data_IF_114187746798
#
_entry.id   IF_114187746798
#
_cell.length_a   1.000
_cell.length_b   1.000
_cell.length_c   1.000
_cell.angle_alpha   90.00
_cell.angle_beta   90.00
_cell.angle_gamma   90.00
#
_symmetry.space_group_name_H-M   'P 1'
#
loop_
_entity.id
_entity.type
_entity.pdbx_description
1 polymer ?
#
# COMPACT_ATOMS: atom_id res chain seq x y z
N UNK A 1 -42.31 4.61 -10.68
CA UNK A 1 -41.85 6.38 -10.67
C UNK A 1 -41.64 6.87 -9.05
N UNK A 2 -41.78 5.54 -8.35
CA UNK A 2 -41.14 6.03 -7.31
C UNK A 2 -39.30 6.05 -6.35
N UNK A 3 -38.91 5.34 -7.49
CA UNK A 3 -37.49 4.82 -7.11
C UNK A 3 -36.62 5.64 -7.93
N UNK A 4 -36.98 6.66 -9.08
CA UNK A 4 -35.98 7.55 -9.35
C UNK A 4 -35.71 9.00 -8.71
N UNK A 5 -36.35 9.17 -7.78
CA UNK A 5 -36.51 10.41 -7.29
C UNK A 5 -35.17 10.66 -5.59
N UNK A 6 -34.74 8.90 -5.74
CA UNK A 6 -33.74 9.11 -4.47
C UNK A 6 -32.16 9.64 -5.45
N UNK A 7 -32.04 9.49 -6.14
CA UNK A 7 -31.22 9.70 -7.14
C UNK A 7 -30.71 11.41 -7.44
N UNK A 8 -31.66 12.09 -7.56
CA UNK A 8 -31.38 13.42 -7.27
C UNK A 8 -31.10 14.06 -5.84
N UNK A 9 -31.40 13.11 -5.02
CA UNK A 9 -30.84 13.51 -3.58
C UNK A 9 -29.36 13.38 -3.31
N UNK A 10 -28.91 11.97 -4.13
CA UNK A 10 -27.54 11.64 -3.81
C UNK A 10 -26.67 12.52 -4.57
N UNK A 11 -27.17 13.12 -5.67
CA UNK A 11 -26.19 13.84 -6.81
C UNK A 11 -26.03 15.31 -5.93
N UNK A 12 -27.23 15.77 -5.07
CA UNK A 12 -27.04 17.49 -4.63
C UNK A 12 -26.24 17.27 -2.94
N UNK A 13 -25.90 16.36 -2.65
CA UNK A 13 -24.98 16.44 -1.54
C UNK A 13 -23.40 16.39 -1.92
N UNK A 14 -22.91 16.17 -3.03
CA UNK A 14 -21.61 16.68 -3.48
C UNK A 14 -20.71 17.72 -3.30
N UNK A 15 -21.48 19.04 -3.22
CA UNK A 15 -20.61 20.24 -2.65
C UNK A 15 -21.13 20.39 -0.54
N UNK A 16 -21.47 19.68 -0.35
CA UNK A 16 -21.79 19.13 1.51
C UNK A 16 -20.92 18.96 2.02
N UNK A 17 -19.90 18.09 1.17
CA UNK A 17 -19.12 17.20 2.51
C UNK A 17 -17.36 17.66 2.70
N UNK A 18 -17.66 19.24 2.05
CA UNK A 18 -16.97 20.42 2.24
C UNK A 18 -16.66 21.45 3.28
N UNK A 19 -17.68 21.53 3.89
CA UNK A 19 -17.92 22.54 4.94
C UNK A 19 -18.00 21.86 6.44
N UNK A 20 -17.73 20.31 6.95
CA UNK A 20 -17.87 19.63 8.31
C UNK A 20 -16.32 19.44 8.79
N UNK A 21 -15.85 20.37 8.65
CA UNK A 21 -13.97 20.61 9.18
C UNK A 21 -14.01 21.71 10.67
N UNK A 22 -14.82 21.73 11.07
CA UNK A 22 -14.87 22.34 12.16
C UNK A 22 -16.09 21.87 13.26
N UNK A 23 -16.82 20.82 13.63
CA UNK A 23 -17.25 20.13 15.02
C UNK A 23 -15.80 19.85 15.77
N UNK A 24 -15.61 21.07 16.89
CA UNK A 24 -14.78 20.52 17.45
C UNK A 24 -15.13 19.62 18.71
N UNK A 25 -14.96 17.82 18.00
CA UNK A 25 -15.19 16.97 18.97
C UNK A 25 -14.10 16.76 19.57
N UNK A 26 -14.04 17.34 21.55
CA UNK A 26 -13.21 17.50 22.51
C UNK A 26 -13.19 15.96 22.48
N UNK A 27 -12.48 15.28 21.81
CA UNK A 27 -12.26 14.12 22.17
C UNK A 27 -11.62 14.15 23.65
N UNK A 28 -12.30 12.71 24.80
CA UNK A 28 -12.17 12.94 25.90
C UNK A 28 -10.48 12.53 25.77
N UNK A 29 -9.36 12.95 26.22
CA UNK A 29 -7.95 12.38 26.17
C UNK A 29 -7.98 11.13 26.69
N UNK A 30 -7.70 10.39 26.24
CA UNK A 30 -7.82 9.04 26.50
C UNK A 30 -6.70 8.53 27.49
N UNK A 31 -7.11 7.73 28.56
CA UNK A 31 -6.63 7.18 29.88
C UNK A 31 -5.63 6.58 29.59
N UNK A 32 -5.28 6.05 28.15
CA UNK A 32 -4.21 5.54 27.84
C UNK A 32 -3.09 6.39 27.16
N UNK A 33 -3.38 7.36 26.65
CA UNK A 33 -1.88 8.49 26.29
C UNK A 33 -1.47 8.74 27.49
N UNK A 34 -2.66 9.54 28.34
CA UNK A 34 -2.00 9.68 30.01
C UNK A 34 -1.46 8.86 30.65
N UNK A 35 -1.12 7.54 30.47
CA UNK A 35 -0.90 7.11 31.21
C UNK A 35 0.73 6.47 30.46
N UNK A 36 0.68 6.23 28.92
CA UNK A 36 2.07 6.12 28.44
C UNK A 36 2.66 7.42 28.23
N UNK A 37 2.38 8.61 28.59
CA UNK A 37 2.90 9.70 28.38
C UNK A 37 3.83 10.03 30.31
N UNK A 38 3.09 9.77 30.99
CA UNK A 38 3.11 9.96 32.26
C UNK A 38 4.28 8.62 32.66
N UNK A 39 4.62 7.61 31.93
CA UNK A 39 5.51 6.56 32.08
C UNK A 39 6.66 7.61 31.74
N UNK A 40 6.75 7.85 30.60
CA UNK A 40 8.27 8.41 30.72
C UNK A 40 8.15 9.70 30.61
N UNK A 41 7.83 10.23 31.43
CA UNK A 41 8.12 11.54 32.08
C UNK A 41 8.64 10.42 33.45
N UNK A 42 8.02 10.06 33.85
CA UNK A 42 8.55 9.21 35.28
C UNK A 42 10.03 8.55 34.98
N UNK A 43 9.84 8.14 33.85
CA UNK A 43 11.78 7.20 33.59
C UNK A 43 12.56 8.41 33.12
N UNK A 44 12.33 9.37 32.34
CA UNK A 44 12.87 10.36 32.27
C UNK A 44 13.85 11.65 33.23
N UNK A 45 12.32 11.73 34.35
CA UNK A 45 12.73 13.17 35.14
C UNK A 45 12.62 12.84 36.64
N UNK A 46 12.67 11.29 36.47
CA UNK A 46 12.67 10.73 38.06
C UNK A 46 13.15 9.50 38.17
N UNK A 47 14.09 8.89 36.65
CA UNK A 47 14.10 7.69 37.05
C UNK A 47 13.70 6.56 37.34
N UNK A 48 12.90 6.46 37.39
CA UNK A 48 11.35 5.37 38.06
C UNK A 48 10.38 4.91 37.00
N UNK A 49 10.46 3.67 37.11
CA UNK A 49 9.09 3.02 36.21
C UNK A 49 8.43 2.27 37.39
N UNK A 50 7.37 2.91 37.93
CA UNK A 50 6.17 2.42 38.67
C UNK A 50 5.34 1.58 38.61
N UNK A 51 5.21 0.29 38.39
CA UNK A 51 4.15 -1.19 37.80
C UNK A 51 3.32 -0.74 38.65
N UNK A 52 3.06 0.30 39.71
CA UNK A 52 1.26 0.67 40.14
C UNK A 52 1.17 1.59 38.99
N UNK A 53 2.03 2.35 37.90
CA UNK A 53 0.93 3.44 37.75
C UNK A 53 -0.12 3.03 36.68
N UNK A 54 -1.43 3.27 37.21
CA UNK A 54 -2.72 3.31 36.44
C UNK A 54 -3.46 4.56 36.67
N UNK A 55 -4.13 5.00 35.24
CA UNK A 55 -4.92 6.34 34.86
C UNK A 55 -6.53 5.67 34.64
N UNK A 56 -7.44 6.37 35.63
CA UNK A 56 -8.63 6.31 35.31
C UNK A 56 -9.21 7.54 35.21
N UNK A 57 -9.72 7.86 34.39
CA UNK A 57 -10.72 9.35 33.91
C UNK A 57 -9.98 10.04 34.37
N UNK A 58 -8.89 10.35 34.06
CA UNK A 58 -7.27 11.68 33.59
C UNK A 58 -6.95 11.65 35.13
N UNK A 59 -7.39 10.38 36.16
CA UNK A 59 -6.61 10.47 37.51
C UNK A 59 -5.29 9.54 37.45
N UNK A 60 -4.11 10.02 37.57
CA UNK A 60 -3.22 8.99 38.13
C UNK A 60 -3.16 8.78 39.34
N UNK A 61 -2.71 7.53 39.69
CA UNK A 61 -2.48 7.00 40.72
C UNK A 61 -1.66 5.75 40.49
N UNK A 62 -0.20 5.97 41.77
CA UNK A 62 0.64 5.57 42.04
C UNK A 62 1.26 4.95 43.61
N UNK A 63 1.66 3.96 43.43
CA UNK A 63 2.22 3.77 44.58
C UNK A 63 3.52 4.47 45.67
N UNK A 64 3.22 4.92 47.24
CA UNK A 64 4.05 5.81 48.01
C UNK A 64 5.42 4.60 48.15
N UNK A 65 5.12 3.49 47.84
CA UNK A 65 6.71 2.47 48.23
C UNK A 65 7.41 2.68 47.02
N UNK A 66 6.91 2.69 45.84
CA UNK A 66 7.35 2.44 44.43
C UNK A 66 8.54 3.79 44.04
N UNK A 67 8.00 4.71 45.02
CA UNK A 67 8.52 6.39 44.49
C UNK A 67 9.74 6.91 45.63
N UNK A 68 10.09 5.59 46.44
CA UNK A 68 10.82 5.44 47.46
C UNK A 68 12.37 6.54 46.69
N UNK A 69 12.76 8.17 47.40
CA UNK A 69 13.79 8.88 47.18
C UNK A 69 13.15 9.98 46.25
N UNK A 70 11.88 9.98 45.57
CA UNK A 70 11.21 11.40 44.99
C UNK A 70 11.14 12.00 45.62
N UNK A 71 11.00 13.31 45.13
CA UNK A 71 10.12 14.56 45.55
C UNK A 71 8.75 14.10 45.29
N UNK A 72 7.67 13.79 46.06
CA UNK A 72 6.49 13.68 45.77
C UNK A 72 5.81 15.20 45.36
N UNK A 73 6.22 16.13 45.77
CA UNK A 73 5.80 17.46 45.66
C UNK A 73 6.45 18.21 43.93
N UNK A 74 7.51 17.75 44.11
CA UNK A 74 7.81 17.33 42.53
C UNK A 74 7.24 16.78 41.62
N UNK A 75 6.97 15.34 41.58
CA UNK A 75 6.35 14.57 41.14
C UNK A 75 4.99 14.79 40.81
N UNK A 76 4.28 15.31 41.80
CA UNK A 76 2.69 15.62 41.18
C UNK A 76 3.02 17.04 40.18
N UNK A 77 3.61 18.29 40.93
CA UNK A 77 4.07 19.16 39.86
C UNK A 77 4.38 18.85 38.64
N UNK A 78 4.68 18.46 37.98
CA UNK A 78 5.07 17.65 36.79
C UNK A 78 4.46 17.14 36.07
N UNK A 79 3.27 16.00 37.03
CA UNK A 79 2.51 15.24 36.00
C UNK A 79 1.15 16.05 36.08
N UNK A 80 1.09 17.34 36.85
CA UNK A 80 -0.58 17.60 36.46
C UNK A 80 -0.37 18.74 35.27
N UNK A 81 1.07 19.00 34.83
CA UNK A 81 1.11 19.82 33.59
C UNK A 81 0.55 18.16 32.52
N UNK A 82 0.87 17.12 32.43
CA UNK A 82 0.68 16.09 31.65
C UNK A 82 -1.06 16.68 30.77
N UNK A 83 -1.15 17.43 30.08
CA UNK A 83 -2.21 17.71 29.08
C UNK A 83 -3.37 16.46 29.40
N UNK A 84 -4.93 16.10 29.80
CA UNK A 84 -5.35 15.28 30.24
C UNK A 84 -5.20 15.22 31.96
N UNK A 85 -4.46 15.38 32.62
CA UNK A 85 -4.45 15.01 33.87
C UNK A 85 -5.33 15.50 34.71
N UNK A 86 -6.35 15.23 35.21
CA UNK A 86 -7.10 15.81 36.54
C UNK A 86 -6.67 15.72 37.79
N UNK A 87 -6.35 14.79 38.52
CA UNK A 87 -5.64 14.44 39.42
C UNK A 87 -4.30 13.83 39.51
N UNK A 88 -3.41 13.75 40.76
CA UNK A 88 -2.64 12.85 40.81
C UNK A 88 -3.01 12.07 42.03
N UNK A 89 -3.08 10.68 42.59
CA UNK A 89 -3.17 10.38 44.01
C UNK A 89 -2.07 9.20 43.78
N UNK A 90 -0.96 9.95 45.67
CA UNK A 90 0.13 8.67 45.66
C UNK A 90 -0.36 7.87 47.09
N UNK A 91 -1.05 6.79 46.77
CA UNK A 91 -1.38 5.72 47.79
C UNK A 91 -0.71 5.50 48.42
N UNK A 92 -0.79 5.14 50.05
CA UNK A 92 0.32 3.98 50.83
C UNK A 92 -0.01 2.82 50.73
N UNK A 93 0.75 1.52 51.07
CA UNK A 93 1.30 -0.07 51.10
C UNK A 93 -0.21 -0.29 51.65
N UNK A 94 -1.11 0.23 52.28
CA UNK A 94 -2.74 -0.06 53.11
C UNK A 94 -3.58 -0.69 52.21
N UNK A 95 -3.38 0.16 50.25
CA UNK A 95 -5.04 0.14 50.14
C UNK A 95 -5.30 -0.54 48.85
N UNK A 96 -4.30 -1.31 48.55
CA UNK A 96 -4.34 -2.56 47.32
C UNK A 96 -4.78 -3.41 48.33
N UNK A 97 -5.99 -3.87 48.62
CA UNK A 97 -6.77 -5.29 48.84
C UNK A 97 -7.13 -5.63 47.45
N UNK A 98 -6.89 -6.52 46.85
CA UNK A 98 -7.59 -7.41 45.19
C UNK A 98 -9.21 -7.34 45.84
N UNK A 99 -9.88 -6.67 44.88
CA UNK A 99 -11.41 -7.04 44.92
C UNK A 99 -11.64 -8.33 44.48
N UNK A 100 -12.08 -9.12 45.43
CA UNK A 100 -12.80 -10.52 45.41
C UNK A 100 -13.93 -10.12 44.34
N UNK A 101 -13.80 -10.54 42.84
CA UNK A 101 -14.68 -10.46 42.00
C UNK A 101 -15.08 -11.71 42.02
N UNK A 102 -16.32 -11.96 42.72
CA UNK A 102 -17.06 -13.35 43.29
C UNK A 102 -17.39 -14.66 42.04
N UNK A 103 -16.99 -15.26 41.99
CA UNK A 103 -17.43 -16.22 40.74
C UNK A 103 -18.73 -16.33 39.86
N UNK A 104 -19.16 -15.56 39.90
CA UNK A 104 -20.82 -15.78 38.72
C UNK A 104 -20.54 -16.34 37.82
N UNK A 105 -20.94 -17.35 37.80
CA UNK A 105 -20.21 -18.82 36.68
C UNK A 105 -21.79 -18.09 36.13
N UNK A 106 -21.45 -17.04 35.09
CA UNK A 106 -22.29 -17.28 33.49
C UNK A 106 -21.82 -18.15 33.24
N UNK A 107 -22.64 -19.25 33.05
CA UNK A 107 -21.83 -20.66 31.95
C UNK A 107 -22.28 -20.15 30.56
N UNK A 108 -21.64 -19.51 30.35
CA UNK A 108 -21.47 -19.02 28.66
C UNK A 108 -21.66 -20.94 27.91
N UNK A 109 -23.20 -21.33 27.77
CA UNK A 109 -23.45 -22.50 26.84
C UNK A 109 -22.75 -22.18 25.69
N UNK A 110 -21.50 -22.92 25.29
CA UNK A 110 -20.90 -22.82 24.37
C UNK A 110 -22.00 -23.50 23.40
N UNK A 111 -22.75 -22.63 22.56
CA UNK A 111 -23.33 -23.54 21.49
C UNK A 111 -22.04 -23.70 20.59
N UNK A 112 -21.79 -25.44 20.59
CA UNK A 112 -21.00 -26.23 19.53
C UNK A 112 -21.38 -25.24 18.23
N UNK A 113 -20.41 -24.14 17.96
CA UNK A 113 -20.75 -23.69 16.37
C UNK A 113 -20.06 -24.99 16.00
N UNK A 114 -21.09 -25.54 15.42
CA UNK A 114 -20.41 -26.44 13.89
C UNK A 114 -19.39 -25.92 13.19
N UNK A 115 -18.37 -25.82 12.83
CA UNK A 115 -17.63 -25.76 11.67
C UNK A 115 -17.97 -26.28 10.82
N UNK A 116 -19.29 -25.39 9.90
CA UNK A 116 -19.53 -26.09 8.74
C UNK A 116 -18.45 -26.13 7.80
N UNK A 117 -17.88 -27.27 7.46
CA UNK A 117 -16.68 -27.65 6.61
C UNK A 117 -16.78 -26.74 5.29
N UNK A 118 -16.45 -26.02 4.92
CA UNK A 118 -16.49 -25.21 3.55
C UNK A 118 -17.16 -26.37 2.25
N UNK A 119 -17.81 -26.15 1.62
CA UNK A 119 -18.37 -27.21 0.29
C UNK A 119 -16.99 -27.43 -0.35
N UNK A 120 -17.14 -29.18 -0.61
CA UNK A 120 -15.94 -29.88 -1.52
C UNK A 120 -15.79 -29.36 -2.69
N UNK A 121 -16.42 -28.04 -3.55
CA UNK A 121 -16.34 -27.50 -5.11
C UNK A 121 -16.13 -26.06 -4.66
N UNK A 122 -15.52 -25.96 -3.55
CA UNK A 122 -15.14 -24.70 -3.13
C UNK A 122 -13.60 -24.74 -3.68
N UNK A 123 -13.07 -24.47 -4.96
CA UNK A 123 -11.49 -24.27 -5.13
C UNK A 123 -10.63 -23.94 -3.70
N UNK A 124 -9.55 -24.89 -3.73
CA UNK A 124 -8.56 -24.30 -3.17
C UNK A 124 -7.62 -23.30 -3.76
N UNK A 125 -7.29 -22.24 -2.85
CA UNK A 125 -6.70 -21.04 -4.11
C UNK A 125 -7.26 -19.65 -3.58
N UNK A 126 -8.58 -18.85 -2.34
CA UNK A 126 -8.71 -18.15 -2.61
C UNK A 126 -8.04 -17.14 -1.43
N UNK A 127 -6.92 -16.59 -1.82
CA UNK A 127 -5.86 -15.30 -1.28
C UNK A 127 -6.96 -14.45 -1.74
N UNK A 128 -8.01 -13.46 -0.38
CA UNK A 128 -8.65 -12.89 -0.60
C UNK A 128 -8.83 -12.08 -1.67
N UNK A 129 -9.76 -12.13 -2.53
CA UNK A 129 -10.16 -11.85 -3.94
C UNK A 129 -9.70 -10.31 -4.20
N UNK A 130 -8.95 -10.21 -4.88
CA UNK A 130 -8.32 -8.91 -5.29
C UNK A 130 -9.74 -8.41 -6.43
N UNK A 131 -10.00 -7.12 -6.14
CA UNK A 131 -11.13 -6.46 -7.30
C UNK A 131 -10.66 -6.52 -8.73
N UNK A 132 -9.42 -6.05 -8.72
CA UNK A 132 -8.43 -5.81 -10.06
C UNK A 132 -7.09 -6.60 -9.55
N UNK A 133 -7.12 -7.78 -10.39
CA UNK A 133 -5.37 -8.44 -9.83
C UNK A 133 -4.36 -7.51 -10.85
N UNK A 134 -3.24 -7.47 -10.42
CA UNK A 134 -2.14 -7.08 -10.39
C UNK A 134 -1.50 -7.08 -12.18
N UNK A 135 -1.56 -6.19 -13.00
CA UNK A 135 -0.88 -6.61 -13.69
C UNK A 135 0.57 -6.87 -14.22
N UNK A 136 1.11 -8.35 -14.06
CA UNK A 136 2.67 -8.90 -14.41
C UNK A 136 3.40 -8.45 -15.09
N UNK A 137 3.27 -7.87 -16.08
CA UNK A 137 4.10 -7.50 -17.21
C UNK A 137 4.29 -6.06 -17.55
N UNK A 138 3.63 -5.15 -16.91
CA UNK A 138 3.45 -3.71 -16.52
C UNK A 138 4.87 -3.53 -15.27
N UNK A 139 5.63 -3.19 -15.90
CA UNK A 139 6.64 -2.23 -15.30
C UNK A 139 6.72 -1.54 -13.75
N UNK A 140 5.79 -1.19 -14.35
CA UNK A 140 5.14 0.02 -13.52
C UNK A 140 3.75 -0.16 -12.49
N UNK A 141 3.62 -1.37 -12.92
CA UNK A 141 2.48 -1.41 -11.17
C UNK A 141 3.12 -1.70 -10.23
N UNK A 142 2.20 -1.09 -9.37
CA UNK A 142 2.19 -0.78 -7.95
C UNK A 142 2.66 -2.71 -7.09
N UNK A 143 3.51 -2.82 -7.11
CA UNK A 143 4.34 -4.52 -6.49
C UNK A 143 5.35 -3.69 -5.24
N UNK A 144 5.95 -4.74 -4.62
CA UNK A 144 7.18 -5.21 -4.31
C UNK A 144 8.09 -5.62 -5.01
N UNK A 145 9.73 -5.45 -5.40
CA UNK A 145 10.16 -6.07 -5.69
C UNK A 145 11.43 -5.59 -6.10
N UNK A 146 12.55 -6.58 -6.02
CA UNK A 146 13.88 -6.39 -6.41
C UNK A 146 14.25 -7.18 -7.71
N UNK A 147 15.50 -6.88 -8.25
CA UNK A 147 15.67 -7.37 -9.30
C UNK A 147 16.73 -6.88 -9.98
N UNK A 148 17.68 -7.91 -11.28
CA UNK A 148 18.61 -7.16 -12.04
C UNK A 148 18.37 -6.93 -13.40
N UNK A 149 18.90 -5.88 -13.79
CA UNK A 149 18.31 -5.62 -15.35
C UNK A 149 20.06 -5.47 -15.87
N UNK A 150 20.34 -5.83 -17.34
CA UNK A 150 21.18 -5.70 -17.92
C UNK A 150 20.42 -4.75 -19.19
N UNK A 151 21.08 -4.37 -19.58
CA UNK A 151 20.46 -3.04 -20.38
C UNK A 151 21.75 -3.62 -21.68
N UNK A 152 20.62 -3.56 -22.56
CA UNK A 152 21.67 -3.91 -24.19
C UNK A 152 21.89 -3.01 -24.99
N UNK A 153 21.36 -1.54 -24.88
CA UNK A 153 21.36 -0.93 -26.08
C UNK A 153 22.51 -0.37 -25.66
N UNK A 154 22.96 0.88 -26.53
CA UNK A 154 24.31 1.59 -26.92
C UNK A 154 24.30 2.75 -26.06
N UNK A 155 24.36 2.48 -24.66
CA UNK A 155 25.37 3.40 -24.01
C UNK A 155 24.97 4.17 -23.11
N UNK A 156 24.65 4.20 -21.86
CA UNK A 156 24.50 5.13 -20.54
C UNK A 156 24.53 3.64 -19.62
N UNK A 157 23.78 3.18 -19.46
CA UNK A 157 23.83 1.71 -18.12
C UNK A 157 24.65 0.58 -18.69
N UNK A 158 25.02 -0.28 -17.97
CA UNK A 158 25.11 -1.82 -18.33
C UNK A 158 24.63 -2.28 -17.29
N UNK A 159 25.26 -3.07 -16.19
CA UNK A 159 24.36 -3.43 -15.26
C UNK A 159 23.83 -2.40 -14.37
N UNK A 160 22.35 -2.99 -13.85
CA UNK A 160 21.06 -2.01 -13.15
C UNK A 160 21.02 -2.49 -11.70
N UNK A 161 20.73 -2.14 -10.52
CA UNK A 161 19.90 -2.73 -9.64
C UNK A 161 18.46 -2.24 -10.05
N UNK A 162 17.45 -2.95 -9.99
CA UNK A 162 15.82 -2.28 -9.86
C UNK A 162 15.10 -2.56 -8.92
N UNK A 163 14.74 -1.93 -7.94
CA UNK A 163 13.89 -2.29 -7.11
C UNK A 163 12.22 -1.38 -7.03
N UNK A 164 11.56 -1.76 -6.64
CA UNK A 164 9.81 -1.52 -6.75
C UNK A 164 9.19 -1.57 -4.80
N UNK A 165 8.75 -0.61 -3.81
CA UNK A 165 8.13 -0.35 -2.86
C UNK A 165 6.41 -0.20 -3.24
N UNK A 166 5.45 -0.77 -3.10
CA UNK A 166 4.16 -0.60 -3.47
C UNK A 166 2.95 -1.53 -3.30
N UNK A 167 1.65 -0.92 -3.12
CA UNK A 167 0.65 -1.63 -2.69
C UNK A 167 -0.77 -0.90 -2.78
N UNK A 168 -1.71 -1.94 -3.27
CA UNK A 168 -3.12 -1.01 -2.78
C UNK A 168 -3.57 -0.99 -1.07
N UNK A 169 -3.87 0.06 -0.92
CA UNK A 169 -4.68 -0.35 0.62
C UNK A 169 -5.67 -0.40 0.16
N UNK A 170 -6.31 -0.94 0.11
CA UNK A 170 -7.94 -0.62 0.92
C UNK A 170 -8.67 -0.12 1.84
N UNK A 171 -9.34 0.69 1.52
CA UNK A 171 -9.98 1.33 2.43
C UNK A 171 -11.51 0.94 2.69
N UNK A 172 -12.10 0.32 1.73
CA UNK A 172 -13.35 0.37 1.58
C UNK A 172 -14.06 -0.69 1.07
N UNK A 173 -14.21 -1.66 0.84
CA UNK A 173 -14.59 -2.85 -0.27
C UNK A 173 -16.46 -3.29 0.02
N UNK A 174 -17.16 -3.12 -0.87
CA UNK A 174 -18.41 -3.65 -0.70
C UNK A 174 -19.31 -4.68 -2.00
N UNK A 175 -20.55 -5.14 -2.01
CA UNK A 175 -21.29 -5.05 -2.96
C UNK A 175 -21.85 -3.52 -3.87
N UNK A 176 -21.49 -3.95 -4.79
CA UNK A 176 -22.23 -2.96 -6.14
C UNK A 176 -22.79 -3.24 -6.81
N UNK A 177 -23.65 -2.41 -7.74
CA UNK A 177 -24.67 -2.27 -8.87
C UNK A 177 -24.22 -3.72 -9.40
N UNK A 178 -25.76 -4.48 -9.91
CA UNK A 178 -25.42 -5.45 -10.91
C UNK A 178 -24.76 -6.75 -10.44
N UNK A 179 -25.36 -6.89 -9.14
CA UNK A 179 -24.27 -7.98 -8.69
C UNK A 179 -22.98 -8.14 -8.23
N UNK A 180 -22.14 -6.86 -8.79
CA UNK A 180 -20.69 -6.51 -9.05
C UNK A 180 -20.25 -6.30 -6.97
N UNK A 181 -19.15 -6.58 -7.20
CA UNK A 181 -18.20 -6.11 -6.43
C UNK A 181 -17.76 -4.65 -6.64
N UNK A 182 -17.54 -3.68 -5.67
CA UNK A 182 -16.44 -2.34 -5.43
C UNK A 182 -15.41 -2.12 -4.24
N UNK A 183 -14.26 -1.86 -4.65
CA UNK A 183 -13.58 -1.22 -3.55
C UNK A 183 -12.87 -0.05 -3.60
N UNK A 184 -12.64 0.88 -3.06
CA UNK A 184 -12.03 2.19 -2.85
C UNK A 184 -11.08 2.07 -2.28
N UNK A 185 -9.76 2.08 -2.90
CA UNK A 185 -8.15 1.92 -2.18
C UNK A 185 -7.37 3.38 -2.60
N UNK A 186 -6.25 3.42 -2.23
CA UNK A 186 -5.28 4.20 -2.08
C UNK A 186 -3.97 3.33 -2.86
N UNK A 187 -3.52 2.90 -4.47
CA UNK A 187 -2.58 2.45 -4.62
C UNK A 187 -1.43 3.84 -4.54
N UNK A 188 -0.40 3.21 -3.97
CA UNK A 188 0.99 3.94 -3.93
C UNK A 188 2.13 3.45 -4.38
N UNK A 189 3.43 3.42 -5.15
CA UNK A 189 4.36 2.77 -5.29
C UNK A 189 5.78 3.53 -5.45
N UNK A 190 6.78 3.18 -4.78
CA UNK A 190 8.10 4.29 -5.35
C UNK A 190 8.69 2.80 -6.33
N UNK A 191 10.01 3.58 -7.41
CA UNK A 191 11.03 2.77 -8.55
C UNK A 191 11.98 3.34 -8.37
N UNK A 192 12.75 2.47 -7.93
CA UNK A 192 14.37 2.94 -7.56
C UNK A 192 15.25 1.90 -8.95
N UNK A 193 16.31 2.69 -9.39
CA UNK A 193 17.17 2.32 -10.24
C UNK A 193 18.77 2.89 -9.54
N UNK A 194 19.66 1.62 -9.66
CA UNK A 194 20.87 2.07 -9.53
C UNK A 194 21.76 1.68 -10.36
N UNK A 195 23.40 2.28 -10.71
CA UNK A 195 24.07 1.83 -11.30
C UNK A 195 25.04 0.93 -10.75
N UNK A 196 25.12 -0.60 -11.20
CA UNK A 196 25.49 -1.84 -10.56
C UNK A 196 27.47 -0.95 -11.07
N UNK A 197 27.66 -0.46 -11.86
CA UNK A 197 28.95 -0.33 -12.88
C UNK A 197 29.49 0.72 -12.17
N UNK A 198 28.95 1.73 -11.22
CA UNK A 198 29.68 2.28 -10.30
C UNK A 198 30.21 2.07 -9.22
N UNK A 199 31.15 2.86 -8.10
CA UNK A 199 31.54 2.36 -7.28
C UNK A 199 30.76 2.00 -5.94
N UNK A 200 29.73 3.00 -5.81
CA UNK A 200 28.93 3.05 -4.54
C UNK A 200 27.51 2.70 -5.26
N UNK A 201 27.52 1.99 -6.04
CA UNK A 201 26.09 1.43 -6.58
C UNK A 201 25.10 3.37 -6.60
N UNK A 202 25.61 3.96 -7.36
CA UNK A 202 24.51 5.10 -7.37
C UNK A 202 23.24 5.19 -8.20
N UNK A 203 22.66 6.44 -7.37
CA UNK A 203 20.88 6.18 -7.75
C UNK A 203 21.13 6.58 -9.16
N UNK A 204 20.44 6.19 -9.69
CA UNK A 204 20.68 6.91 -10.99
C UNK A 204 19.06 7.67 -11.09
N UNK A 205 17.95 7.00 -10.40
CA UNK A 205 15.99 7.85 -10.90
C UNK A 205 15.52 6.74 -9.71
N UNK A 206 14.47 7.93 -8.98
CA UNK A 206 13.28 7.41 -7.97
C UNK A 206 12.17 8.51 -8.45
N UNK A 207 10.97 7.20 -8.72
CA UNK A 207 9.84 8.08 -9.18
C UNK A 207 8.72 7.22 -8.09
N UNK A 208 7.55 8.52 -8.22
CA UNK A 208 6.77 8.08 -7.20
C UNK A 208 5.26 7.83 -7.87
N UNK A 209 4.46 7.10 -7.32
CA UNK A 209 3.56 7.21 -7.83
C UNK A 209 2.03 7.62 -6.46
N UNK A 210 0.92 7.57 -6.66
CA UNK A 210 -0.07 7.66 -5.67
C UNK A 210 -1.31 8.41 -5.90
N UNK A 211 -2.44 7.55 -5.07
CA UNK A 211 -3.48 8.48 -5.41
C UNK A 211 -4.41 7.88 -5.03
N UNK A 212 -5.74 7.90 -5.72
CA UNK A 212 -7.08 6.90 -5.57
C UNK A 212 -7.69 6.49 -6.24
N UNK A 213 -8.04 5.35 -6.24
CA UNK A 213 -8.76 4.46 -6.96
C UNK A 213 -10.10 3.53 -6.61
N UNK A 214 -10.54 3.83 -7.81
CA UNK A 214 -11.94 2.94 -7.66
C UNK A 214 -12.14 1.61 -8.26
N UNK A 215 -12.16 0.62 -7.82
CA UNK A 215 -12.10 -0.65 -8.64
C UNK A 215 -13.76 -1.43 -8.90
N UNK A 216 -13.67 -2.17 -9.55
CA UNK A 216 -14.88 -2.72 -9.94
C UNK A 216 -14.54 -4.19 -10.13
N UNK A 217 -15.46 -5.12 -9.99
CA UNK A 217 -15.59 -6.81 -9.94
C UNK A 217 -17.00 -7.50 -10.41
N UNK A 218 -17.30 -8.08 -11.62
CA UNK A 218 -18.32 -8.75 -11.65
C UNK A 218 -17.59 -9.67 -12.60
N UNK A 219 -18.18 -11.04 -12.22
CA UNK A 219 -17.89 -12.07 -12.99
C UNK A 219 -16.31 -12.33 -13.54
N UNK A 220 -16.19 -12.44 -14.79
CA UNK A 220 -15.10 -11.68 -15.27
C UNK A 220 -14.64 -10.97 -16.30
N UNK A 221 -15.30 -9.51 -15.65
CA UNK A 221 -14.99 -8.37 -15.93
C UNK A 221 -13.98 -7.69 -14.58
N UNK A 222 -13.34 -6.64 -14.84
CA UNK A 222 -12.71 -5.86 -13.58
C UNK A 222 -12.02 -4.95 -14.05
N UNK A 223 -12.56 -3.62 -13.28
CA UNK A 223 -12.31 -2.18 -13.91
C UNK A 223 -11.14 -1.87 -12.76
N UNK A 224 -10.97 -0.71 -13.56
CA UNK A 224 -9.96 0.13 -12.17
C UNK A 224 -10.45 1.48 -13.29
N UNK A 225 -10.84 2.58 -12.48
CA UNK A 225 -10.25 4.10 -12.33
C UNK A 225 -9.94 4.61 -11.22
N UNK A 226 -8.67 5.53 -11.57
CA UNK A 226 -7.98 6.09 -10.52
C UNK A 226 -7.53 7.80 -10.99
N UNK A 227 -7.36 8.72 -9.99
CA UNK A 227 -6.70 9.90 -10.48
C UNK A 227 -5.31 9.39 -9.34
N UNK A 228 -4.27 10.03 -9.72
CA UNK A 228 -3.24 9.84 -9.28
C UNK A 228 -2.13 11.03 -9.50
N UNK A 229 -1.08 11.03 -8.80
CA UNK A 229 0.13 11.97 -9.36
C UNK A 229 1.17 10.90 -9.15
N UNK A 230 2.11 11.59 -10.13
CA UNK A 230 3.39 10.95 -10.98
C UNK A 230 4.80 11.80 -10.60
N UNK A 231 5.66 11.70 -9.98
CA UNK A 231 7.00 12.39 -9.89
C UNK A 231 8.18 11.26 -9.92
N UNK A 232 9.03 12.10 -10.52
CA UNK A 232 10.05 11.56 -10.85
C UNK A 232 11.68 12.64 -9.93
N UNK A 233 12.76 11.76 -9.98
CA UNK A 233 13.97 12.44 -8.90
C UNK A 233 14.65 11.66 -9.71
N UNK A 234 16.11 12.14 -9.92
CA UNK A 234 17.32 11.99 -10.08
C UNK A 234 17.69 11.42 -9.14
N UNK A 235 18.86 10.63 -8.77
CA UNK A 235 20.44 10.77 -8.11
C UNK A 235 20.66 11.53 -7.87
N UNK A 236 21.56 11.81 -7.10
CA UNK A 236 22.50 13.19 -6.58
C UNK A 236 23.83 12.99 -7.30
N UNK A 237 24.00 10.98 -6.81
CA UNK A 237 25.14 10.64 -7.28
C UNK A 237 25.12 10.78 -8.70
N UNK A 238 24.27 10.52 -9.33
CA UNK A 238 24.27 10.59 -11.19
C UNK A 238 23.93 11.73 -11.47
N UNK A 239 23.82 12.89 -10.69
CA UNK A 239 23.80 14.40 -10.75
C UNK A 239 25.76 14.55 -11.13
N UNK A 240 26.58 14.20 -9.83
CA UNK A 240 27.98 14.21 -9.94
C UNK A 240 28.38 13.88 -10.83
N UNK A 241 28.10 12.73 -11.07
CA UNK A 241 29.11 12.19 -12.11
C UNK A 241 28.42 12.36 -13.86
N UNK A 242 27.70 12.83 -13.85
CA UNK A 242 27.04 12.75 -15.38
C UNK A 242 26.99 14.10 -15.52
N UNK A 243 26.95 14.44 -17.03
CA UNK A 243 26.47 15.75 -17.44
C UNK A 243 24.73 15.91 -17.80
N UNK A 244 23.96 15.73 -17.05
CA UNK A 244 22.72 15.64 -17.17
C UNK A 244 21.52 16.78 -17.05
N UNK A 245 20.49 17.22 -18.15
CA UNK A 245 19.95 18.37 -17.92
C UNK A 245 18.75 17.45 -16.92
N UNK A 246 18.58 17.55 -15.36
CA UNK A 246 17.57 17.70 -14.29
C UNK A 246 16.27 17.97 -15.41
N UNK A 247 15.39 17.28 -15.41
CA UNK A 247 14.06 17.36 -15.95
C UNK A 247 13.18 16.85 -14.72
N UNK A 248 12.25 17.96 -14.09
CA UNK A 248 11.52 18.05 -13.14
C UNK A 248 9.62 17.20 -13.18
N UNK A 249 10.04 16.11 -13.87
CA UNK A 249 8.91 15.28 -14.25
C UNK A 249 7.58 15.42 -13.39
N UNK A 250 6.77 15.59 -13.22
CA UNK A 250 5.30 15.87 -12.52
C UNK A 250 4.16 15.86 -13.09
N UNK A 251 3.58 14.66 -12.99
CA UNK A 251 1.84 14.89 -13.39
C UNK A 251 0.68 14.34 -12.47
N UNK A 252 -0.31 15.18 -12.71
CA UNK A 252 -1.36 14.48 -12.26
C UNK A 252 -1.99 14.07 -13.39
N UNK A 253 -2.66 12.55 -13.51
CA UNK A 253 -3.69 12.39 -14.45
C UNK A 253 -4.29 11.20 -14.13
N UNK A 254 -6.22 11.05 -14.81
CA UNK A 254 -6.80 9.86 -14.95
C UNK A 254 -6.37 8.84 -15.43
N UNK A 255 -6.75 7.51 -15.06
CA UNK A 255 -6.88 6.17 -16.12
C UNK A 255 -7.60 5.64 -15.61
N UNK A 256 -8.35 4.75 -16.79
CA UNK A 256 -9.47 3.79 -16.60
C UNK A 256 -8.73 2.45 -17.24
N UNK A 257 -8.57 1.16 -16.66
CA UNK A 257 -8.29 -0.52 -17.27
C UNK A 257 -9.58 -1.18 -17.09
N UNK A 258 -9.72 -1.96 -17.58
CA UNK A 258 -10.73 -2.54 -17.89
C UNK A 258 -9.74 -4.59 -18.34
N UNK A 259 -10.15 -4.89 -17.82
CA UNK A 259 -9.82 -6.57 -17.63
C UNK A 259 -10.64 -7.56 -17.78
N UNK A 260 -10.66 -8.56 -18.94
CA UNK A 260 -11.53 -9.53 -19.10
C UNK A 260 -10.36 -11.21 -18.91
N UNK A 261 -11.27 -11.80 -17.96
CA UNK A 261 -10.87 -12.80 -17.76
C UNK A 261 -11.49 -14.06 -19.23
N UNK A 262 -10.84 -14.10 -19.80
CA UNK A 262 -11.04 -15.32 -21.31
C UNK A 262 -11.43 -16.18 -20.54
N UNK A 263 -10.62 -16.91 -20.09
CA UNK A 263 -10.96 -18.03 -18.59
C UNK A 263 -10.00 -18.29 -17.59
N UNK A 264 -10.24 -19.49 -16.76
CA UNK A 264 -8.86 -19.33 -15.65
C UNK A 264 -6.98 -19.19 -15.94
N UNK A 265 -7.12 -19.35 -17.23
CA UNK A 265 -5.77 -19.77 -17.66
C UNK A 265 -5.68 -18.28 -18.45
N UNK A 266 -6.56 -17.38 -18.91
CA UNK A 266 -5.79 -16.11 -19.98
C UNK A 266 -6.29 -14.89 -19.70
N UNK A 267 -6.23 -13.58 -19.37
CA UNK A 267 -6.49 -12.66 -19.30
C UNK A 267 -6.19 -11.53 -20.02
N UNK A 268 -7.08 -10.68 -20.71
CA UNK A 268 -6.52 -9.79 -21.78
C UNK A 268 -7.23 -8.04 -20.75
N UNK A 269 -6.49 -7.32 -21.25
CA UNK A 269 -6.95 -5.57 -20.65
C UNK A 269 -6.05 -4.67 -21.58
N UNK A 270 -7.00 -3.55 -21.29
CA UNK A 270 -6.70 -2.28 -21.97
C UNK A 270 -7.32 -1.07 -21.12
N UNK A 271 -6.29 0.07 -21.29
CA UNK A 271 -6.66 1.52 -20.25
C UNK A 271 -6.26 2.47 -21.40
N UNK A 272 -6.43 3.32 -20.59
CA UNK A 272 -6.59 4.74 -21.28
C UNK A 272 -5.99 5.76 -19.95
N UNK A 273 -5.17 6.45 -19.82
CA UNK A 273 -4.15 7.38 -19.39
C UNK A 273 -4.68 9.00 -20.05
N UNK A 274 -4.91 9.91 -19.51
CA UNK A 274 -4.87 11.19 -19.57
C UNK A 274 -4.29 12.42 -18.51
N UNK A 275 -3.16 13.11 -18.92
CA UNK A 275 -2.79 14.16 -17.99
C UNK A 275 -3.81 15.08 -17.90
N UNK A 276 -3.59 15.61 -16.96
CA UNK A 276 -4.67 17.05 -16.75
C UNK A 276 -3.54 18.17 -16.28
N UNK A 277 -2.63 17.56 -15.35
CA UNK A 277 -1.71 18.71 -14.96
C UNK A 277 -0.10 18.45 -15.39
N UNK A 278 0.42 18.47 -16.25
CA UNK A 278 1.71 17.77 -16.39
C UNK A 278 2.77 19.54 -15.91
N UNK A 279 4.01 18.90 -15.41
CA UNK A 279 5.09 19.51 -15.69
C UNK A 279 6.21 18.48 -16.04
N UNK A 280 7.23 18.95 -17.04
CA UNK A 280 6.80 19.96 -17.90
C UNK A 280 5.75 20.53 -18.49
N UNK A 281 5.58 21.67 -18.86
CA UNK A 281 4.04 22.03 -19.80
C UNK A 281 3.86 21.24 -20.83
N UNK A 282 4.79 21.37 -21.68
CA UNK A 282 4.58 20.51 -23.07
C UNK A 282 4.41 19.05 -23.61
N UNK A 283 4.79 18.53 -22.23
CA UNK A 283 4.52 16.87 -21.85
C UNK A 283 2.96 16.82 -22.13
N UNK A 284 2.98 15.71 -23.80
CA UNK A 284 2.08 15.05 -24.10
C UNK A 284 0.99 14.61 -23.00
N UNK A 285 -0.71 14.70 -23.55
CA UNK A 285 -0.89 14.29 -22.61
C UNK A 285 -1.76 12.52 -22.61
N UNK A 286 -1.87 12.12 -23.44
CA UNK A 286 -2.60 10.78 -23.87
C UNK A 286 -1.41 9.58 -23.57
N UNK A 287 -1.91 8.92 -22.82
CA UNK A 287 -1.23 7.55 -22.88
C UNK A 287 -2.27 6.34 -23.15
N UNK A 288 -1.76 4.90 -24.11
CA UNK A 288 -2.58 3.85 -23.94
C UNK A 288 -1.78 2.60 -23.60
N UNK A 289 -2.57 1.75 -22.88
CA UNK A 289 -2.13 0.56 -22.20
C UNK A 289 -3.06 -0.68 -23.04
N UNK A 290 -2.33 -2.27 -23.23
CA UNK A 290 -2.97 -2.90 -23.31
C UNK A 290 -2.02 -4.22 -22.85
N UNK A 291 -2.49 -5.41 -22.82
CA UNK A 291 -1.71 -6.74 -22.26
C UNK A 291 -2.76 -7.70 -22.43
N UNK A 292 -1.55 -8.97 -23.03
CA UNK A 292 -2.18 -10.42 -22.50
C UNK A 292 -1.48 -10.99 -20.95
N UNK A 293 -2.33 -11.81 -20.03
CA UNK A 293 -1.50 -12.76 -19.72
C UNK A 293 -2.13 -13.94 -19.54
N UNK A 294 -1.34 -15.24 -19.10
CA UNK A 294 -1.29 -16.44 -19.09
C UNK A 294 -1.15 -16.78 -17.56
N UNK A 295 -1.43 -17.84 -16.83
CA UNK A 295 -1.94 -18.03 -15.81
C UNK A 295 -1.94 -19.54 -15.35
N UNK A 296 -0.71 -20.81 -15.82
CA UNK A 296 -1.19 -22.13 -15.87
C UNK A 296 -2.12 -22.65 -15.17
N UNK A 297 -3.08 -23.54 -15.14
CA UNK A 297 -4.44 -23.94 -14.33
C UNK A 297 -3.42 -25.28 -13.42
N UNK A 298 -2.87 -25.19 -14.03
CA UNK A 298 -1.70 -26.77 -13.30
C UNK A 298 -0.62 -25.94 -12.58
N UNK A 299 -0.19 -27.25 -11.46
CA UNK A 299 0.80 -26.77 -10.41
C UNK A 299 2.13 -27.78 -10.72
N UNK A 300 3.01 -27.02 -10.77
CA UNK A 300 4.19 -28.16 -11.21
C UNK A 300 5.03 -28.63 -9.71
N UNK A 301 5.95 -29.55 -9.65
CA UNK A 301 6.60 -29.96 -8.51
C UNK A 301 5.64 -29.92 -7.05
N UNK A 302 5.00 -30.89 -7.03
CA UNK A 302 4.02 -31.27 -5.86
C UNK A 302 3.15 -30.41 -5.43
N UNK A 303 2.55 -29.56 -6.73
CA UNK A 303 2.09 -28.17 -6.16
C UNK A 303 2.29 -26.64 -5.93
N UNK A 304 3.81 -27.03 -5.81
CA UNK A 304 4.36 -25.98 -5.18
C UNK A 304 4.81 -24.66 -6.26
N UNK A 305 4.46 -25.14 -7.64
CA UNK A 305 5.12 -23.44 -8.46
C UNK A 305 4.08 -23.80 -9.42
N UNK A 306 3.34 -22.33 -9.89
CA UNK A 306 2.33 -22.18 -11.14
C UNK A 306 3.31 -21.49 -11.76
N UNK A 307 3.12 -21.51 -13.24
CA UNK A 307 4.03 -20.52 -14.52
C UNK A 307 3.03 -19.88 -14.30
N UNK A 308 3.46 -18.59 -14.83
CA UNK A 308 2.82 -17.32 -15.01
C UNK A 308 3.52 -16.77 -16.49
N UNK A 309 3.01 -15.79 -17.50
CA UNK A 309 3.37 -14.82 -18.32
C UNK A 309 2.45 -14.02 -18.99
N UNK A 310 3.05 -12.89 -19.00
CA UNK A 310 2.52 -11.89 -19.47
C UNK A 310 3.31 -10.90 -20.48
N UNK A 311 2.33 -10.12 -20.86
CA UNK A 311 2.66 -8.76 -22.07
C UNK A 311 1.99 -8.00 -22.15
N UNK A 312 3.10 -6.64 -21.86
CA UNK A 312 1.97 -5.49 -21.23
C UNK A 312 3.30 -4.77 -23.12
N UNK A 313 1.89 -3.84 -23.50
CA UNK A 313 2.13 -2.82 -24.44
C UNK A 313 1.89 -1.17 -24.11
N UNK A 314 2.58 -0.91 -24.27
CA UNK A 314 2.39 1.15 -23.56
C UNK A 314 2.38 1.73 -24.79
N UNK A 315 1.57 2.63 -25.22
CA UNK A 315 1.86 3.80 -26.12
C UNK A 315 1.78 5.06 -25.62
N UNK A 316 2.84 6.02 -25.54
CA UNK A 316 2.73 7.35 -25.00
C UNK A 316 2.28 8.52 -25.98
N UNK A 317 1.83 9.46 -26.37
CA UNK A 317 1.79 10.59 -27.24
C UNK A 317 2.89 11.10 -27.24
N UNK A 318 3.78 11.62 -26.02
CA UNK A 318 5.26 11.86 -25.75
C UNK A 318 5.93 11.39 -26.96
N UNK A 319 6.01 10.00 -27.19
CA UNK A 319 6.90 9.51 -28.38
C UNK A 319 6.27 9.14 -28.97
N UNK A 320 5.55 10.01 -30.10
CA UNK A 320 4.77 9.48 -31.22
C UNK A 320 3.87 8.60 -31.47
N UNK A 321 3.69 8.02 -30.10
CA UNK A 321 3.06 6.25 -29.81
C UNK A 321 4.33 5.31 -30.54
N UNK A 322 5.30 5.13 -30.27
CA UNK A 322 5.97 4.32 -30.74
C UNK A 322 5.59 3.39 -29.37
N UNK A 323 5.38 2.08 -29.33
CA UNK A 323 5.06 0.76 -28.79
C UNK A 323 6.63 0.39 -27.63
N UNK A 324 6.48 0.61 -26.60
CA UNK A 324 7.15 -0.13 -25.38
C UNK A 324 6.56 -0.70 -25.36
N UNK A 325 7.23 -2.10 -25.13
CA UNK A 325 6.40 -3.76 -25.16
C UNK A 325 7.44 -4.29 -23.84
N UNK A 326 7.00 -4.97 -22.78
CA UNK A 326 7.34 -5.86 -21.87
C UNK A 326 6.86 -6.91 -21.71
N UNK A 327 7.79 -7.99 -21.78
CA UNK A 327 7.22 -9.46 -21.79
C UNK A 327 7.75 -9.54 -20.00
N UNK A 328 7.19 -10.56 -19.13
CA UNK A 328 7.66 -11.48 -18.28
C UNK A 328 7.34 -12.62 -18.27
N UNK A 329 8.07 -13.65 -17.68
CA UNK A 329 7.75 -14.80 -17.91
C UNK A 329 8.11 -15.58 -16.32
N UNK A 330 7.59 -16.53 -15.96
CA UNK A 330 8.18 -17.20 -14.17
C UNK A 330 7.15 -17.40 -13.70
N UNK A 331 7.64 -17.93 -12.66
CA UNK A 331 6.67 -19.04 -11.87
C UNK A 331 6.47 -18.52 -10.20
N UNK A 332 4.90 -18.55 -10.03
CA UNK A 332 4.62 -17.90 -8.33
C UNK A 332 4.95 -19.35 -7.76
N UNK A 333 5.22 -19.15 -6.36
CA UNK A 333 5.29 -20.36 -5.55
C UNK A 333 3.68 -20.09 -4.73
N UNK A 334 3.46 -21.72 -4.72
CA UNK A 334 2.10 -21.74 -4.40
C UNK A 334 2.57 -22.43 -2.53
N UNK A 335 1.49 -21.55 -2.18
CA UNK A 335 1.70 -22.05 -0.37
C UNK A 335 0.37 -21.44 0.44
N UNK A 336 -0.20 -22.50 0.97
CA UNK A 336 -1.48 -22.50 1.78
C UNK A 336 -1.30 -22.18 3.05
N UNK A 337 -0.18 -22.24 3.81
CA UNK A 337 -0.22 -21.71 5.31
C UNK A 337 1.04 -20.59 5.67
N UNK A 338 1.45 -19.84 4.32
CA UNK A 338 3.06 -18.64 4.71
C UNK A 338 2.73 -17.71 3.54
N UNK A 339 3.45 -16.80 3.89
CA UNK A 339 3.71 -15.58 2.62
C UNK A 339 4.06 -15.86 1.77
N UNK A 340 4.35 -16.52 1.71
CA UNK A 340 5.85 -17.24 0.45
C UNK A 340 4.72 -17.67 -1.01
N UNK A 341 3.23 -17.46 -0.73
CA UNK A 341 2.78 -17.88 -2.37
C UNK A 341 2.01 -15.92 -2.66
N UNK A 342 2.63 -15.31 -2.19
CA UNK A 342 2.89 -13.60 -2.93
C UNK A 342 3.97 -13.56 -3.86
N UNK A 343 4.86 -14.58 -3.84
CA UNK A 343 6.38 -14.03 -4.69
C UNK A 343 6.54 -15.17 -5.81
N UNK A 344 6.97 -13.74 -6.64
CA UNK A 344 7.20 -14.64 -8.39
C UNK A 344 8.59 -14.43 -8.89
N UNK A 345 9.23 -15.60 -8.86
CA UNK A 345 10.54 -15.38 -9.68
C UNK A 345 10.31 -15.46 -11.23
N UNK A 346 10.26 -14.11 -11.79
CA UNK A 346 10.49 -13.66 -13.05
C UNK A 346 11.54 -13.39 -13.79
N UNK A 347 11.67 -13.74 -14.96
CA UNK A 347 12.32 -13.33 -16.05
C UNK A 347 11.72 -12.49 -17.53
N UNK A 348 12.43 -11.18 -17.11
CA UNK A 348 11.46 -9.77 -18.22
C UNK A 348 12.63 -9.23 -19.35
N UNK A 349 11.45 -9.02 -20.46
CA UNK A 349 12.53 -7.95 -21.00
C UNK A 349 11.54 -6.69 -21.69
N UNK A 350 12.70 -5.58 -21.61
CA UNK A 350 11.76 -4.41 -22.25
C UNK A 350 11.93 -3.51 -23.12
N UNK A 351 11.76 -3.59 -24.21
CA UNK A 351 12.25 -2.19 -25.13
C UNK A 351 11.21 -1.47 -25.76
N UNK A 352 11.69 -0.19 -25.67
CA UNK A 352 11.07 1.34 -26.03
C UNK A 352 11.31 2.66 -25.04
N UNK A 353 10.56 3.35 -25.00
CA UNK A 353 10.94 4.70 -24.46
C UNK A 353 10.74 4.25 -22.85
N UNK A 354 11.66 4.98 -22.04
CA UNK A 354 11.85 4.31 -20.61
C UNK A 354 11.08 5.07 -19.51
N UNK A 355 10.60 3.82 -18.78
CA UNK A 355 9.27 4.01 -17.55
C UNK A 355 10.02 4.27 -16.81
N UNK A 356 11.42 4.94 -16.62
CA UNK A 356 11.40 6.07 -15.57
C UNK A 356 11.80 7.40 -16.01
N UNK A 357 10.93 7.92 -14.92
CA UNK A 357 10.45 9.49 -15.41
C UNK A 357 11.51 10.27 -16.03
N UNK A 358 12.53 10.70 -15.54
CA UNK A 358 13.63 11.48 -15.57
C UNK A 358 14.51 11.43 -16.66
N UNK A 359 13.71 10.18 -17.50
CA UNK A 359 14.73 9.40 -18.68
C UNK A 359 13.15 9.15 -19.92
N UNK A 360 12.36 9.59 -19.82
CA UNK A 360 11.04 9.18 -20.12
C UNK A 360 11.12 9.72 -21.98
N UNK A 361 12.01 10.24 -22.16
CA UNK A 361 12.21 10.43 -23.95
C UNK A 361 13.25 9.64 -24.41
N UNK A 362 14.10 8.96 -24.03
CA UNK A 362 15.17 7.79 -23.86
C UNK A 362 14.55 6.65 -24.65
N UNK A 363 15.05 6.33 -25.32
CA UNK A 363 14.48 4.48 -25.70
C UNK A 363 15.74 3.76 -24.85
N UNK A 364 15.04 2.50 -24.28
CA UNK A 364 16.25 1.30 -23.34
C UNK A 364 15.40 0.41 -23.65
N UNK A 365 16.46 -0.51 -23.78
CA UNK A 365 16.60 -2.05 -23.91
C UNK A 365 16.90 -3.01 -22.68
N UNK A 366 16.76 -3.60 -22.15
CA UNK A 366 16.99 -4.42 -20.85
C UNK A 366 16.26 -5.89 -21.05
N UNK A 367 16.70 -6.91 -20.16
CA UNK A 367 16.53 -8.16 -19.86
C UNK A 367 16.96 -7.78 -18.50
N UNK A 368 15.52 -8.57 -17.55
CA UNK A 368 15.71 -8.52 -16.29
C UNK A 368 15.34 -10.12 -15.75
N UNK A 369 16.02 -10.09 -14.13
CA UNK A 369 15.32 -11.36 -13.37
C UNK A 369 15.55 -11.04 -12.45
N UNK A 370 14.44 -11.20 -11.06
CA UNK A 370 14.40 -10.57 -10.07
C UNK A 370 12.62 -11.41 -9.26
N UNK A 371 12.85 -10.64 -7.89
CA UNK A 371 11.80 -11.55 -7.16
C UNK A 371 10.64 -10.37 -6.99
N UNK A 372 9.12 -10.63 -7.17
CA UNK A 372 7.81 -9.75 -7.43
C UNK A 372 6.84 -10.44 -6.10
N UNK A 373 6.40 -9.53 -5.49
CA UNK A 373 6.12 -9.67 -3.99
C UNK A 373 4.33 -9.34 -4.47
N UNK A 374 3.19 -9.75 -4.17
CA UNK A 374 2.34 -9.36 -4.16
C UNK A 374 1.28 -9.37 -3.26
N UNK A 375 0.43 -8.31 -2.42
CA UNK A 375 0.32 -8.63 -1.06
C UNK A 375 -1.31 -8.34 -1.03
#
# INVERSE_FOLDING_TARGET
MKKYLSMLHALLLVPVVLVLAATSYSASIDDNYIRGYASSVLEREFHTSPASLTVTDGVIYLNAGELAGVDSGKLITVLLKIKGVERVEILGVSQLAPKDVSADSHRVEREKAEVKWDDPNKEPGSTKEKIFDPLIADPRWPHFSIGYQYYTDNGEFGSVFAASYGETLAIYKGDGPFNGKWQVGVPAAGFIIHDLDTDSWDLINEDFSGGVALYYRREAWSGLFSIYHSSSHIGDEYLLHNQVKRSNLSYEAVQGKLSYDISRAYRVYAGIDYIFSPDPKDLKRWMTQYGFEFRCTRTYFNGSLRPIAGIDIKNRQENDWHSGISLAAGVKIESEHTLWNKINFMVEYFNGNSPNGQFHEKNIEYTAFGSHFYF
#
